data_IF_108702652953
#
_entry.id   IF_108702652953
#
_cell.length_a   1.000
_cell.length_b   1.000
_cell.length_c   1.000
_cell.angle_alpha   90.00
_cell.angle_beta   90.00
_cell.angle_gamma   90.00
#
_symmetry.space_group_name_H-M   'P 1'
#
loop_
_entity.id
_entity.type
_entity.pdbx_description
1 polymer ?
#
# COMPACT_ATOMS: atom_id res chain seq x y z
N UNK A 1 47.58 25.66 -15.16
CA UNK A 1 47.58 24.39 -14.46
C UNK A 1 46.32 24.11 -13.61
N UNK A 2 45.22 25.09 -13.88
CA UNK A 2 44.00 24.51 -12.94
C UNK A 2 42.99 24.31 -13.63
N UNK A 3 42.76 23.21 -14.48
CA UNK A 3 41.33 22.78 -15.00
C UNK A 3 41.62 21.36 -14.86
N UNK A 4 42.03 20.25 -14.04
CA UNK A 4 42.22 18.80 -13.26
C UNK A 4 41.39 18.63 -12.44
N UNK A 5 40.68 19.46 -11.81
CA UNK A 5 40.67 19.21 -10.07
C UNK A 5 38.89 19.37 -10.24
N UNK A 6 38.50 20.28 -10.71
CA UNK A 6 36.74 19.81 -10.52
C UNK A 6 35.95 18.63 -11.50
N UNK A 7 36.80 17.63 -12.27
CA UNK A 7 36.20 16.37 -12.17
C UNK A 7 35.96 15.04 -11.86
N UNK A 8 37.35 15.21 -10.74
CA UNK A 8 37.16 14.17 -9.66
C UNK A 8 35.89 14.43 -8.79
N UNK A 9 36.12 15.83 -8.21
CA UNK A 9 35.04 15.93 -7.27
C UNK A 9 33.46 15.97 -7.65
N UNK A 10 32.99 16.05 -9.29
CA UNK A 10 31.53 15.53 -9.37
C UNK A 10 31.14 14.14 -9.11
N UNK A 11 32.17 13.20 -9.76
CA UNK A 11 31.98 12.02 -9.52
C UNK A 11 31.69 11.55 -8.26
N UNK A 12 31.96 11.66 -6.97
CA UNK A 12 32.30 11.08 -5.28
C UNK A 12 30.80 11.53 -5.16
N UNK A 13 30.49 12.62 -5.83
CA UNK A 13 28.86 13.05 -4.75
C UNK A 13 27.68 12.27 -5.61
N UNK A 14 28.11 12.25 -6.99
CA UNK A 14 26.81 11.62 -7.70
C UNK A 14 26.70 9.94 -7.10
N UNK A 15 27.58 9.12 -6.61
CA UNK A 15 27.66 8.02 -5.91
C UNK A 15 27.36 8.08 -4.57
N UNK A 16 27.00 9.33 -3.80
CA UNK A 16 26.71 9.60 -2.34
C UNK A 16 25.18 9.51 -2.87
N UNK A 17 24.89 10.14 -3.56
CA UNK A 17 22.97 10.46 -3.56
C UNK A 17 22.61 9.19 -4.04
N UNK A 18 22.89 8.31 -5.12
CA UNK A 18 22.39 6.90 -5.50
C UNK A 18 22.42 5.95 -4.05
N UNK A 19 23.24 6.08 -2.91
CA UNK A 19 23.06 4.99 -2.08
C UNK A 19 22.01 5.16 -1.19
N UNK A 20 21.61 6.66 -0.65
CA UNK A 20 20.69 6.92 -0.19
C UNK A 20 19.58 6.52 -0.57
N UNK A 21 19.38 7.14 -1.67
CA UNK A 21 17.82 6.80 -2.18
C UNK A 21 17.25 5.09 -2.29
N UNK A 22 18.38 3.97 -3.04
CA UNK A 22 18.05 2.80 -2.81
C UNK A 22 18.04 2.10 -1.06
N UNK A 23 18.61 3.06 -0.19
CA UNK A 23 18.03 2.57 1.26
C UNK A 23 17.10 3.07 1.47
N UNK A 24 16.85 4.31 1.58
CA UNK A 24 15.26 4.52 1.53
C UNK A 24 14.31 4.06 0.54
N UNK A 25 14.29 3.46 -0.47
CA UNK A 25 13.23 2.83 -0.66
C UNK A 25 13.08 0.87 -0.19
N UNK A 26 14.26 0.61 -0.34
CA UNK A 26 14.48 -0.23 0.63
C UNK A 26 13.72 -0.30 2.21
N UNK A 27 14.22 0.59 3.42
CA UNK A 27 13.09 0.94 4.18
C UNK A 27 11.86 0.86 4.12
N UNK A 28 11.37 1.68 2.84
CA UNK A 28 10.09 2.15 3.00
C UNK A 28 9.22 0.30 2.36
N UNK A 29 9.85 -0.38 1.50
CA UNK A 29 9.26 -1.94 1.25
C UNK A 29 9.27 -3.00 2.31
N UNK A 30 10.43 -2.40 3.17
CA UNK A 30 10.26 -3.16 4.59
C UNK A 30 9.05 -2.88 5.73
N UNK A 31 8.95 -1.87 5.66
CA UNK A 31 8.33 -0.97 6.29
C UNK A 31 6.77 -0.82 5.79
N UNK A 32 6.45 -1.27 4.54
CA UNK A 32 5.24 -1.92 3.73
C UNK A 32 4.84 -3.43 4.24
N UNK A 33 6.07 -4.02 4.21
CA UNK A 33 6.05 -5.58 4.39
C UNK A 33 5.42 -5.23 5.70
N UNK A 34 5.73 -5.15 6.90
CA UNK A 34 5.84 -5.07 8.27
C UNK A 34 4.57 -4.66 8.36
N UNK A 35 3.97 -3.85 7.83
CA UNK A 35 2.25 -3.06 7.92
C UNK A 35 1.53 -4.42 7.72
N UNK A 36 1.75 -4.93 6.22
CA UNK A 36 0.97 -5.56 5.89
C UNK A 36 0.92 -7.08 6.50
N UNK A 37 1.70 -7.40 7.76
CA UNK A 37 1.55 -8.52 8.43
C UNK A 37 0.60 -8.22 9.52
N UNK A 38 -0.14 -7.16 9.60
CA UNK A 38 -1.49 -7.01 10.31
C UNK A 38 -2.77 -7.45 9.66
N UNK A 39 -2.53 -7.30 8.04
CA UNK A 39 -3.95 -7.72 7.01
C UNK A 39 -3.79 -9.36 7.14
N UNK A 40 -2.68 -9.80 6.70
CA UNK A 40 -2.37 -10.71 6.65
C UNK A 40 -3.23 -12.54 7.45
N UNK A 41 -3.56 -12.15 8.78
CA UNK A 41 -4.27 -12.83 8.95
C UNK A 41 -5.65 -12.85 8.25
N UNK A 42 -5.95 -11.92 7.62
CA UNK A 42 -8.12 -11.80 7.17
C UNK A 42 -7.37 -11.70 5.64
N UNK A 43 -6.37 -11.24 4.73
CA UNK A 43 -6.58 -11.08 3.54
C UNK A 43 -5.14 -12.27 3.32
N UNK A 44 -5.57 -12.34 2.03
CA UNK A 44 -4.36 -12.53 0.29
C UNK A 44 -4.42 -12.07 -0.12
N UNK A 45 -3.01 -12.21 -0.94
CA UNK A 45 -2.72 -11.20 -2.10
C UNK A 45 -2.71 -12.04 -3.17
N UNK A 46 -2.89 -13.49 -3.21
CA UNK A 46 -3.67 -14.67 -4.13
C UNK A 46 -4.71 -13.99 -4.73
N UNK A 47 -5.24 -14.31 -6.23
CA UNK A 47 -6.80 -14.08 -6.74
C UNK A 47 -7.59 -14.96 -6.29
N UNK A 48 -8.45 -14.59 -6.17
CA UNK A 48 -10.07 -15.65 -5.58
C UNK A 48 -9.41 -16.27 -4.11
N UNK A 49 -8.45 -16.61 -3.56
CA UNK A 49 -8.40 -16.83 -2.12
C UNK A 49 -8.58 -15.70 -0.97
N UNK A 50 -9.79 -16.15 -0.85
CA UNK A 50 -10.42 -15.61 0.24
C UNK A 50 -9.70 -16.31 1.81
N UNK A 51 -10.14 -15.32 2.89
CA UNK A 51 -10.22 -15.88 3.94
C UNK A 51 -11.14 -15.32 4.82
N UNK A 52 -11.08 -14.54 5.81
CA UNK A 52 -12.21 -13.60 6.61
C UNK A 52 -12.92 -12.58 5.91
N UNK A 53 -11.44 -12.30 5.37
CA UNK A 53 -11.14 -10.74 4.50
C UNK A 53 -11.52 -11.34 2.75
N UNK A 54 -11.73 -10.64 1.82
CA UNK A 54 -11.38 -10.58 0.87
C UNK A 54 -10.07 -10.68 0.54
N UNK A 55 -10.13 -11.50 -0.94
CA UNK A 55 -8.44 -11.34 -1.85
C UNK A 55 -8.36 -9.87 -1.89
N UNK A 56 -6.85 -9.61 -1.73
CA UNK A 56 -6.66 -8.49 -1.99
C UNK A 56 -5.91 -8.12 -3.27
N UNK A 57 -5.92 -9.33 -4.54
CA UNK A 57 -5.24 -9.05 -5.76
C UNK A 57 -5.84 -8.10 -6.50
N UNK A 58 -5.16 -7.46 -7.66
CA UNK A 58 -5.95 -6.71 -8.39
C UNK A 58 -6.42 -5.63 -7.71
N UNK A 59 -5.82 -5.00 -6.28
CA UNK A 59 -6.96 -3.88 -5.74
C UNK A 59 -6.89 -2.64 -6.08
N UNK A 60 -5.96 -1.98 -6.94
CA UNK A 60 -5.39 -0.65 -7.10
C UNK A 60 -6.62 -0.71 -8.78
N UNK A 61 -7.28 0.43 -8.16
CA UNK A 61 -8.34 0.82 -8.98
C UNK A 61 -9.75 0.16 -9.47
N UNK A 62 -9.43 -1.21 -8.56
CA UNK A 62 -11.12 -1.80 -8.14
C UNK A 62 -12.11 -1.05 -7.15
N UNK A 63 -13.41 -1.22 -8.13
CA UNK A 63 -14.20 -0.42 -7.12
C UNK A 63 -14.50 -1.31 -5.67
N UNK A 64 -14.99 -0.27 -4.60
CA UNK A 64 -14.71 -1.19 -3.35
C UNK A 64 -16.28 -1.89 -3.07
N UNK A 65 -16.02 -3.12 -2.64
CA UNK A 65 -17.02 -3.96 -2.07
C UNK A 65 -17.61 -5.13 -3.71
N UNK A 66 -16.23 -5.25 -4.53
CA UNK A 66 -16.83 -5.82 -5.74
C UNK A 66 -15.58 -6.90 -6.11
N UNK A 67 -15.52 -7.76 -5.59
CA UNK A 67 -14.93 -8.84 -5.23
C UNK A 67 -15.55 -10.08 -5.66
N UNK A 68 -16.02 -10.40 -6.37
CA UNK A 68 -16.79 -12.01 -6.71
C UNK A 68 -16.02 -12.99 -5.99
N UNK A 69 -17.56 -13.49 -5.46
CA UNK A 69 -17.18 -14.64 -4.23
C UNK A 69 -17.11 -14.31 -2.91
N UNK A 70 -16.93 -12.85 -2.91
CA UNK A 70 -17.21 -12.87 -0.97
C UNK A 70 -17.96 -11.83 -0.93
N UNK A 71 -18.71 -12.08 0.40
CA UNK A 71 -19.93 -11.63 0.85
C UNK A 71 -19.18 -9.84 1.64
N UNK A 72 -19.72 -8.78 1.45
CA UNK A 72 -19.27 -7.67 1.84
C UNK A 72 -20.38 -7.05 3.10
N UNK A 73 -19.81 -6.58 3.49
CA UNK A 73 -20.54 -5.12 4.25
C UNK A 73 -21.34 -4.35 3.53
N UNK A 74 -22.74 -4.04 3.69
CA UNK A 74 -23.78 -3.46 3.25
C UNK A 74 -23.23 -2.02 2.60
N UNK A 75 -22.22 -0.83 3.87
CA UNK A 75 -21.10 -0.42 3.83
C UNK A 75 -20.29 -0.38 2.65
N UNK A 76 -19.78 -1.06 2.46
CA UNK A 76 -18.77 -1.49 0.96
C UNK A 76 -19.36 -1.65 0.35
N UNK A 77 -20.51 -2.73 -0.10
CA UNK A 77 -21.64 -2.81 -1.11
C UNK A 77 -22.26 -1.62 -1.33
N UNK A 78 -22.57 -0.66 -1.29
CA UNK A 78 -23.27 0.69 -1.07
C UNK A 78 -21.95 1.88 -1.54
N UNK A 79 -20.68 1.44 -1.73
CA UNK A 79 -19.80 2.50 -1.93
C UNK A 79 -19.64 2.37 -3.30
N UNK A 80 -19.49 3.44 -4.24
CA UNK A 80 -19.14 3.70 -5.61
C UNK A 80 -17.61 4.23 -5.78
N UNK A 81 -17.16 4.23 -4.92
CA UNK A 81 -15.58 4.56 -5.01
C UNK A 81 -14.52 3.51 -5.24
N UNK A 82 -13.35 3.84 -5.88
CA UNK A 82 -12.31 2.97 -5.90
C UNK A 82 -11.12 3.14 -4.94
N UNK A 83 -10.20 1.97 -5.20
CA UNK A 83 -9.10 1.88 -4.41
C UNK A 83 -8.16 2.53 -4.98
N UNK A 84 -7.81 3.55 -5.29
CA UNK A 84 -7.30 4.88 -5.54
C UNK A 84 -6.22 4.96 -4.03
N UNK A 85 -4.89 5.35 -4.22
CA UNK A 85 -3.93 5.86 -2.85
C UNK A 85 -4.75 6.83 -1.50
N UNK A 86 -5.54 7.95 -2.13
CA UNK A 86 -6.20 8.35 -1.15
C UNK A 86 -7.21 7.91 -0.30
N UNK A 87 -8.24 7.18 -1.34
CA UNK A 87 -9.22 6.30 -0.84
C UNK A 87 -9.03 5.22 0.50
N UNK A 88 -8.06 4.87 -0.06
CA UNK A 88 -7.27 3.42 0.63
C UNK A 88 -6.63 4.37 2.07
N UNK A 89 -5.75 5.29 1.83
CA UNK A 89 -5.27 5.82 3.25
C UNK A 89 -6.32 6.40 3.77
N UNK A 90 -7.62 6.94 3.19
CA UNK A 90 -8.83 7.30 4.08
C UNK A 90 -9.16 6.53 5.20
N UNK A 91 -9.22 4.93 3.81
CA UNK A 91 -10.28 3.77 4.93
C UNK A 91 -9.12 3.15 5.67
N UNK A 92 -7.81 3.67 5.72
CA UNK A 92 -7.16 2.42 6.29
C UNK A 92 -6.69 3.12 7.52
N UNK A 93 -6.99 4.66 7.42
CA UNK A 93 -6.36 5.74 8.70
C UNK A 93 -7.52 5.31 9.72
N UNK A 94 -8.49 5.23 9.22
CA UNK A 94 -10.05 5.21 10.44
C UNK A 94 -11.36 4.64 9.21
N UNK A 95 -11.07 3.15 9.31
CA UNK A 95 -12.06 2.35 8.45
C UNK A 95 -13.90 2.97 9.02
N UNK A 96 -13.99 2.76 9.64
CA UNK A 96 -15.17 2.58 10.56
C UNK A 96 -15.70 4.39 10.58
N UNK A 97 -14.58 4.88 10.64
CA UNK A 97 -14.76 6.23 10.24
C UNK A 97 -15.41 6.62 8.80
N UNK A 98 -14.52 6.44 8.02
CA UNK A 98 -14.63 6.30 6.36
C UNK A 98 -15.76 5.91 5.70
N UNK A 99 -16.07 4.33 5.87
CA UNK A 99 -16.86 3.70 5.80
C UNK A 99 -18.61 3.23 6.98
N UNK A 100 -18.76 3.78 7.63
CA UNK A 100 -19.36 3.35 8.66
C UNK A 100 -20.65 2.33 8.69
N UNK A 101 -20.28 1.34 9.73
CA UNK A 101 -20.38 -0.19 8.76
C UNK A 101 -19.78 -1.03 8.58
N UNK A 102 -19.01 -0.41 8.18
CA UNK A 102 -17.73 -1.65 7.75
C UNK A 102 -17.94 -2.99 9.02
N UNK A 103 -17.68 -4.22 8.47
CA UNK A 103 -17.79 -4.74 9.37
C UNK A 103 -16.05 -5.80 9.42
N UNK A 104 -15.39 -4.92 8.59
CA UNK A 104 -13.31 -4.91 9.16
C UNK A 104 -12.74 -4.96 10.10
N UNK A 105 -12.51 -5.83 10.80
CA UNK A 105 -12.41 -5.22 12.59
C UNK A 105 -10.77 -4.67 11.93
N UNK A 106 -10.89 -3.33 12.26
CA UNK A 106 -9.65 -2.88 12.03
C UNK A 106 -9.38 -1.34 12.42
N UNK A 107 -8.57 -1.47 13.52
CA UNK A 107 -8.70 -0.33 14.38
C UNK A 107 -7.90 1.36 13.53
N UNK A 108 -7.50 1.14 12.55
CA UNK A 108 -6.41 1.97 11.68
C UNK A 108 -5.35 1.44 12.20
N UNK A 109 -4.63 2.55 11.12
CA UNK A 109 -3.34 2.98 10.90
C UNK A 109 -3.13 4.22 10.72
N UNK A 110 -2.76 5.35 11.94
CA UNK A 110 -2.76 6.28 12.19
C UNK A 110 -1.49 7.26 11.47
N UNK A 111 -0.81 6.43 11.66
CA UNK A 111 0.61 7.14 10.98
C UNK A 111 0.78 7.05 9.54
N UNK A 112 0.91 8.60 8.90
CA UNK A 112 1.09 8.10 7.65
C UNK A 112 2.09 7.60 6.94
N UNK A 113 3.26 7.48 6.90
CA UNK A 113 4.56 6.85 6.94
C UNK A 113 4.18 5.42 6.86
N UNK A 114 3.67 4.97 7.77
CA UNK A 114 3.32 3.54 7.88
C UNK A 114 2.20 3.01 6.59
N UNK A 115 1.25 3.78 6.06
CA UNK A 115 -0.38 3.89 5.73
C UNK A 115 1.19 3.91 3.82
N UNK A 116 1.39 5.30 4.28
CA UNK A 116 1.95 5.07 3.14
C UNK A 116 2.47 3.96 2.28
N UNK A 117 3.26 3.86 2.76
CA UNK A 117 4.65 2.29 2.65
C UNK A 117 3.69 0.72 2.72
N UNK A 118 2.49 1.03 3.31
CA UNK A 118 1.67 -0.24 3.47
C UNK A 118 0.90 -0.11 1.78
N UNK A 119 0.43 1.20 1.76
CA UNK A 119 -0.18 1.49 0.05
C UNK A 119 0.54 1.10 -0.75
N UNK A 120 1.56 1.55 -1.33
CA UNK A 120 2.90 1.21 -1.82
C UNK A 120 2.99 -0.96 -2.07
N UNK A 121 3.14 -1.16 -0.91
CA UNK A 121 3.22 -2.80 -0.85
C UNK A 121 1.96 -3.63 -1.43
N UNK A 122 0.96 -2.63 -1.20
CA UNK A 122 -0.41 -3.58 -1.73
C UNK A 122 -0.50 -3.28 -3.03
N UNK A 123 -0.25 -2.03 -3.71
CA UNK A 123 -0.07 -1.93 -5.04
C UNK A 123 1.14 -2.86 -5.96
N UNK A 124 1.78 -2.86 -5.27
CA UNK A 124 2.74 -3.63 -6.10
C UNK A 124 3.08 -5.13 -5.48
N UNK A 125 2.41 -5.58 -4.67
CA UNK A 125 2.00 -7.01 -4.51
C UNK A 125 1.04 -8.03 -4.84
N UNK A 126 -0.46 -6.73 -5.26
CA UNK A 126 -1.90 -7.61 -5.57
C UNK A 126 -1.55 -8.02 -7.17
N UNK A 127 -0.81 -7.24 -7.70
CA UNK A 127 -0.52 -7.28 -9.10
C UNK A 127 -2.03 -6.63 -10.10
N UNK A 128 -1.68 -7.01 -11.37
CA UNK A 128 -2.62 -6.04 -11.77
C UNK A 128 -4.04 -7.54 -11.76
N UNK A 129 -5.43 -6.53 -11.47
CA UNK A 129 -6.63 -7.49 -11.22
C UNK A 129 -7.10 -7.36 -12.93
N UNK A 130 -7.35 -8.97 -12.71
CA UNK A 130 -8.02 -9.46 -14.31
C UNK A 130 -9.10 -8.68 -14.14
#
# INVERSE_FOLDING_TARGET
MLRRSLITLAAVVAVLAGVHNARAATDAAALGRKQFAKCAACHSLQEGAHLMGPSLAGLQGRQVGRVEGFLFSPALEGSTAVWDRETLSAFLENPAGYLPGTVMPFGGLRDQAQREALIDYLFSESGAGS
#
